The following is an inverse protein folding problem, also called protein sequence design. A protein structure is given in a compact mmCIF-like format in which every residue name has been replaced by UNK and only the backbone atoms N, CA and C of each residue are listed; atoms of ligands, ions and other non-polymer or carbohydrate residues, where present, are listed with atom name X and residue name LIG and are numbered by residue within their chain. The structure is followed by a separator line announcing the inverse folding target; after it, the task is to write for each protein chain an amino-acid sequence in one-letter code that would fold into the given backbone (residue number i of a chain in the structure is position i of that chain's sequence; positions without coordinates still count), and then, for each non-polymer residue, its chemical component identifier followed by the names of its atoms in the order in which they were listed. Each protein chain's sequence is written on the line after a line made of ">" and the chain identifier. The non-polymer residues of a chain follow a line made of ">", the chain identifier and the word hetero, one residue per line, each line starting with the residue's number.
data_IF_778450620734
#
_entry.id   IF_778450620734
#
_cell.length_a   1.000
_cell.length_b   1.000
_cell.length_c   1.000
_cell.angle_alpha   90.00
_cell.angle_beta   90.00
_cell.angle_gamma   90.00
#
_symmetry.space_group_name_H-M   'P 1'
#
loop_
_entity.id
_entity.type
_entity.pdbx_description
1 polymer ?
#
# COMPACT_ATOMS: atom_id res chain seq x y z
N UNK A 1 6.23 -15.25 18.00
CA UNK A 1 6.33 -14.13 16.90
C UNK A 1 4.85 -14.29 16.62
N UNK A 2 4.21 -15.51 16.75
CA UNK A 2 2.98 -16.23 16.09
C UNK A 2 1.61 -14.76 17.02
N UNK A 3 2.44 -15.25 19.25
CA UNK A 3 1.45 -14.71 19.62
C UNK A 3 1.25 -12.67 20.12
N UNK A 4 2.43 -12.29 19.26
CA UNK A 4 2.56 -11.18 19.36
C UNK A 4 1.17 -10.49 17.81
N UNK A 5 1.00 -11.32 16.97
CA UNK A 5 0.47 -11.31 16.06
C UNK A 5 -1.05 -11.31 16.76
N UNK A 6 -1.19 -12.64 17.16
CA UNK A 6 -2.44 -12.82 17.28
C UNK A 6 -3.07 -11.55 17.98
N UNK A 7 -2.31 -10.97 19.87
CA UNK A 7 -2.60 -9.96 20.66
C UNK A 7 -3.06 -8.39 19.39
N UNK A 8 -2.16 -8.44 18.76
CA UNK A 8 -2.25 -7.05 17.59
C UNK A 8 -3.52 -6.86 17.12
N UNK A 9 -4.08 -8.16 16.41
CA UNK A 9 -5.08 -8.53 15.81
C UNK A 9 -6.60 -8.23 16.68
N UNK A 10 -6.17 -8.13 17.76
CA UNK A 10 -7.46 -8.05 18.93
C UNK A 10 -7.44 -6.57 19.40
N UNK A 11 -6.74 -5.56 18.78
CA UNK A 11 -6.63 -4.24 19.11
C UNK A 11 -7.01 -3.35 17.64
N UNK A 12 -6.49 -4.32 16.48
CA UNK A 12 -6.96 -3.60 15.25
C UNK A 12 -7.59 -4.50 14.10
N UNK A 13 -8.52 -4.53 13.99
CA UNK A 13 -9.36 -5.50 12.43
C UNK A 13 -7.63 -5.35 11.08
N UNK A 14 -7.08 -4.08 10.86
CA UNK A 14 -6.81 -3.72 9.46
C UNK A 14 -5.43 -4.98 9.69
N UNK A 15 -5.10 -5.36 11.03
CA UNK A 15 -3.71 -5.90 10.85
C UNK A 15 -3.94 -7.53 10.59
N UNK A 16 -5.37 -7.73 10.56
CA UNK A 16 -5.71 -9.48 9.44
C UNK A 16 -5.07 -9.13 8.58
N UNK A 17 -5.21 -8.15 7.61
CA UNK A 17 -4.81 -8.04 6.60
C UNK A 17 -3.12 -7.67 5.94
N UNK A 18 -2.55 -7.56 7.03
CA UNK A 18 -1.22 -7.05 6.89
C UNK A 18 -0.34 -8.95 7.15
N UNK A 19 -1.18 -9.28 8.21
CA UNK A 19 -0.82 -10.85 8.32
C UNK A 19 -1.04 -11.70 7.79
N UNK A 20 -2.19 -11.88 6.70
CA UNK A 20 -2.72 -12.55 5.37
C UNK A 20 -1.76 -12.13 4.40
N UNK A 21 -1.64 -11.03 3.79
CA UNK A 21 -0.28 -10.61 2.85
C UNK A 21 0.80 -11.14 3.19
N UNK A 22 1.74 -10.94 4.58
CA UNK A 22 2.85 -11.45 4.83
C UNK A 22 2.92 -13.10 4.62
N UNK A 23 1.78 -13.79 5.33
CA UNK A 23 1.52 -15.00 5.10
C UNK A 23 1.48 -16.04 3.74
N UNK A 24 0.78 -15.01 3.00
CA UNK A 24 0.79 -15.13 1.28
C UNK A 24 2.07 -15.19 1.04
N UNK A 25 2.96 -14.31 1.20
CA UNK A 25 4.13 -14.05 0.62
C UNK A 25 5.33 -14.70 1.07
N UNK A 26 5.11 -15.57 2.20
CA UNK A 26 5.66 -16.16 2.73
C UNK A 26 5.95 -17.58 2.14
N UNK A 27 4.54 -18.10 1.86
CA UNK A 27 4.17 -19.38 0.82
C UNK A 27 4.96 -19.21 -0.89
N UNK A 28 4.65 -18.12 -1.35
CA UNK A 28 5.03 -17.83 -2.36
C UNK A 28 6.03 -16.47 -2.96
N UNK A 29 7.21 -17.33 -2.88
CA UNK A 29 8.37 -16.34 -3.08
C UNK A 29 8.85 -15.26 -4.38
N UNK A 30 7.70 -15.56 -5.25
CA UNK A 30 8.17 -14.89 -6.81
C UNK A 30 7.29 -13.78 -6.67
N UNK A 31 8.57 -12.68 -6.59
CA UNK A 31 7.80 -11.25 -6.53
C UNK A 31 7.34 -11.31 -7.81
N UNK A 32 7.35 -11.88 -8.89
CA UNK A 32 6.91 -11.67 -10.47
C UNK A 32 4.98 -11.74 -10.14
N UNK A 33 5.06 -13.00 -9.69
CA UNK A 33 3.41 -12.69 -9.53
C UNK A 33 2.42 -11.38 -8.80
N UNK A 34 3.38 -11.11 -7.76
CA UNK A 34 3.00 -9.87 -6.96
C UNK A 34 2.91 -8.58 -8.03
N UNK A 35 4.23 -8.55 -8.57
CA UNK A 35 4.05 -7.06 -9.72
C UNK A 35 2.81 -7.14 -10.03
N UNK A 36 2.78 -8.65 -10.96
CA UNK A 36 1.49 -8.80 -12.27
C UNK A 36 -0.02 -8.61 -11.40
N UNK A 37 0.04 -9.41 -10.56
CA UNK A 37 -1.26 -9.24 -9.70
C UNK A 37 -1.51 -7.81 -9.57
N UNK A 38 -1.07 -7.14 -8.72
CA UNK A 38 -0.60 -5.36 -8.32
C UNK A 38 -1.34 -4.80 -9.82
N UNK A 39 -0.59 -4.94 -10.90
CA UNK A 39 -0.61 -4.34 -12.58
C UNK A 39 -2.20 -4.84 -12.56
N UNK A 40 -2.94 -6.15 -12.31
CA UNK A 40 -3.92 -6.49 -12.53
C UNK A 40 -5.08 -5.68 -11.85
N UNK A 41 -4.77 -5.33 -10.71
CA UNK A 41 -5.32 -4.71 -9.57
C UNK A 41 -5.64 -3.55 -9.92
N UNK A 42 -4.56 -2.88 -10.63
CA UNK A 42 -5.30 -1.06 -11.01
C UNK A 42 -5.75 -1.44 -12.13
N UNK A 43 -5.58 -2.26 -13.17
CA UNK A 43 -6.31 -2.23 -14.11
C UNK A 43 -7.87 -2.50 -13.99
N UNK A 44 -8.38 -3.65 -13.30
CA UNK A 44 -9.64 -3.69 -12.51
C UNK A 44 -10.22 -3.27 -11.69
N UNK A 45 -9.56 -2.16 -11.18
CA UNK A 45 -9.89 -1.46 -10.24
C UNK A 45 -10.86 0.06 -11.11
N UNK A 46 -9.81 0.64 -11.95
CA UNK A 46 -10.03 1.50 -12.89
C UNK A 46 -11.23 0.99 -13.61
N UNK A 47 -11.82 -0.06 -14.80
CA UNK A 47 -12.93 -0.76 -14.94
C UNK A 47 -13.85 -0.99 -14.42
N UNK A 48 -13.59 -1.53 -13.25
CA UNK A 48 -14.38 -1.88 -12.61
C UNK A 48 -14.69 -1.79 -11.34
N UNK A 49 -14.07 -0.46 -10.54
CA UNK A 49 -13.87 -0.58 -9.06
C UNK A 49 -15.14 -0.22 -8.23
N UNK A 50 -16.26 0.12 -9.02
CA UNK A 50 -17.10 0.89 -8.54
C UNK A 50 -18.22 -0.64 -7.95
N UNK A 51 -18.15 -1.66 -8.78
CA UNK A 51 -18.85 -2.96 -8.61
C UNK A 51 -17.79 -4.08 -7.41
N UNK A 52 -16.99 -3.64 -7.86
CA UNK A 52 -16.09 -4.50 -6.46
C UNK A 52 -16.13 -3.83 -4.70
N UNK A 53 -16.04 -2.64 -5.16
CA UNK A 53 -16.40 -1.58 -3.74
C UNK A 53 -17.83 -2.68 -3.30
N UNK A 54 -19.18 -2.74 -3.93
CA UNK A 54 -20.29 -3.07 -3.67
C UNK A 54 -20.21 -4.68 -3.03
N UNK A 55 -19.46 -5.47 -3.97
CA UNK A 55 -18.88 -6.30 -3.26
C UNK A 55 -18.66 -6.80 -1.91
N UNK A 56 -17.32 -5.70 -1.56
CA UNK A 56 -16.70 -5.98 -0.84
C UNK A 56 -17.67 -5.53 0.13
N UNK A 57 -17.89 -4.49 0.02
CA UNK A 57 -19.05 -3.93 1.21
C UNK A 57 -20.19 -5.20 1.62
N UNK A 58 -20.22 -5.92 0.65
CA UNK A 58 -21.64 -7.10 0.95
C UNK A 58 -20.75 -8.18 1.42
N UNK A 59 -19.94 -8.57 1.24
CA UNK A 59 -19.36 -10.09 1.95
C UNK A 59 -18.58 -9.73 3.18
N UNK A 60 -19.12 -9.10 4.09
CA UNK A 60 -19.30 -8.82 5.52
C UNK A 60 -17.95 -8.45 6.09
N UNK A 61 -17.60 -7.31 5.37
CA UNK A 61 -16.45 -5.90 5.65
C UNK A 61 -17.67 -5.10 6.17
N UNK A 62 -19.07 -5.09 6.21
CA UNK A 62 -20.25 -4.18 6.52
C UNK A 62 -20.45 -4.69 7.83
N UNK A 63 -20.39 -5.71 8.51
CA UNK A 63 -21.12 -6.20 10.03
C UNK A 63 -20.11 -5.09 10.98
N UNK A 64 -19.13 -4.11 10.44
CA UNK A 64 -18.89 -3.01 11.02
C UNK A 64 -19.38 -1.45 10.44
N UNK A 65 -20.30 -1.24 11.09
CA UNK A 65 -20.85 0.20 10.61
C UNK A 65 -20.36 1.41 9.95
N UNK A 66 -19.12 1.12 10.71
CA UNK A 66 -17.80 1.93 10.28
C UNK A 66 -17.22 1.62 8.93
N UNK A 67 -16.88 0.64 8.83
CA UNK A 67 -16.41 0.11 7.52
C UNK A 67 -17.61 -0.02 6.40
N UNK A 68 -18.50 -0.33 6.61
CA UNK A 68 -19.87 -0.09 5.59
C UNK A 68 -20.02 1.42 5.56
N UNK A 69 -19.65 2.38 5.90
CA UNK A 69 -19.61 3.86 6.09
C UNK A 69 -18.78 4.11 5.10
N UNK A 70 -17.78 3.38 5.65
CA UNK A 70 -16.41 4.07 4.56
C UNK A 70 -16.73 3.35 3.52
N UNK A 71 -17.32 2.15 2.86
CA UNK A 71 -17.03 1.67 1.40
C UNK A 71 -18.30 2.24 0.54
N UNK A 72 -19.59 2.42 1.46
CA UNK A 72 -20.90 2.99 1.02
C UNK A 72 -20.84 4.30 0.78
N UNK A 73 -19.96 4.99 1.73
CA UNK A 73 -20.35 6.87 1.74
C UNK A 73 -21.63 7.32 2.39
N UNK A 74 -22.30 6.01 2.93
CA UNK A 74 -23.23 6.45 3.55
C UNK A 74 -23.62 7.64 4.76
N UNK A 75 -22.81 8.17 5.14
CA UNK A 75 -22.88 9.17 6.60
C UNK A 75 -21.98 10.04 5.97
N UNK A 76 -22.00 10.31 4.76
CA UNK A 76 -21.55 11.50 4.21
C UNK A 76 -22.80 12.88 3.54
N UNK A 77 -22.55 14.20 3.49
CA UNK A 77 -23.08 14.72 3.22
C UNK A 77 -22.70 14.95 1.85
N UNK A 78 -23.33 15.26 0.87
CA UNK A 78 -23.29 15.14 -0.92
C UNK A 78 -22.19 15.62 -1.88
N UNK A 79 -21.59 16.79 -1.49
CA UNK A 79 -20.32 17.27 -1.77
C UNK A 79 -19.12 16.37 -1.38
N UNK A 80 -19.29 16.00 -0.23
CA UNK A 80 -18.14 14.97 0.26
C UNK A 80 -18.02 13.44 -0.52
N UNK A 81 -19.28 13.08 -0.70
CA UNK A 81 -19.84 11.87 -1.63
C UNK A 81 -19.29 11.67 -3.38
N UNK A 82 -19.59 13.05 -3.46
CA UNK A 82 -19.06 13.12 -4.93
C UNK A 82 -17.53 12.94 -4.94
N UNK A 83 -16.74 13.51 -4.11
CA UNK A 83 -14.71 13.25 -3.66
C UNK A 83 -14.64 11.81 -3.91
N UNK A 84 -15.66 11.64 -3.07
CA UNK A 84 -15.36 10.07 -2.51
C UNK A 84 -15.12 9.07 -4.30
N UNK A 85 -16.11 9.38 -5.08
CA UNK A 85 -16.02 8.62 -6.04
C UNK A 85 -15.01 8.71 -7.21
N UNK A 86 -13.83 9.63 -7.16
CA UNK A 86 -12.94 10.12 -7.95
C UNK A 86 -11.81 9.01 -7.57
N UNK A 87 -11.14 8.29 -8.48
CA UNK A 87 -9.79 7.40 -8.93
C UNK A 87 -8.79 8.53 -8.51
N UNK A 88 -7.92 8.07 -7.22
CA UNK A 88 -7.37 9.09 -6.86
C UNK A 88 -5.87 8.53 -7.28
N UNK A 89 -5.56 9.09 -8.77
CA UNK A 89 -3.97 9.32 -8.99
C UNK A 89 -3.13 9.69 -8.37
N UNK A 90 -3.46 10.60 -7.53
CA UNK A 90 -2.34 11.12 -6.64
C UNK A 90 -1.97 10.24 -5.39
N UNK A 91 -2.48 9.32 -4.93
CA UNK A 91 -2.07 8.14 -4.09
C UNK A 91 -1.86 7.23 -4.64
N UNK A 92 -2.25 7.04 -6.33
CA UNK A 92 -1.24 5.54 -6.85
C UNK A 92 -0.19 6.00 -7.28
N UNK A 93 0.37 7.09 -8.01
CA UNK A 93 1.19 7.74 -7.94
C UNK A 93 2.59 7.42 -7.13
N UNK A 94 2.02 8.18 -5.54
CA UNK A 94 2.59 7.63 -4.56
C UNK A 94 3.30 6.24 -4.16
N UNK A 95 2.10 5.11 -4.05
CA UNK A 95 2.04 4.30 -4.36
C UNK A 95 3.43 3.78 -5.52
N UNK A 96 3.23 3.99 -6.20
CA UNK A 96 4.07 3.17 -7.70
C UNK A 96 5.60 3.57 -7.41
N UNK A 97 5.77 4.64 -6.84
CA UNK A 97 7.29 4.75 -6.08
C UNK A 97 7.54 3.57 -5.15
N UNK A 98 6.99 3.06 -4.47
CA UNK A 98 7.64 1.73 -3.52
C UNK A 98 7.27 0.75 -4.64
N UNK A 99 6.49 0.75 -5.31
CA UNK A 99 6.70 -0.63 -6.73
C UNK A 99 7.61 -0.54 -7.38
N UNK A 100 8.26 0.82 -8.00
CA UNK A 100 9.23 0.82 -9.08
C UNK A 100 10.20 1.51 -8.38
N UNK A 101 11.02 0.99 -7.39
CA UNK A 101 11.77 1.09 -6.48
C UNK A 101 11.68 -0.30 -6.00
N UNK A 102 11.01 -1.26 -5.42
CA UNK A 102 11.03 -2.72 -5.29
C UNK A 102 11.43 -3.38 -6.75
N UNK A 103 11.07 -2.97 -7.80
CA UNK A 103 11.26 -3.54 -8.97
C UNK A 103 12.59 -3.30 -9.67
N UNK A 104 12.83 -2.12 -9.27
CA UNK A 104 14.41 -1.81 -9.61
C UNK A 104 15.58 -2.37 -8.77
N UNK A 105 15.30 -2.49 -7.60
CA UNK A 105 16.36 -3.17 -6.78
C UNK A 105 16.45 -4.90 -6.77
N UNK A 106 15.03 -5.57 -7.29
CA UNK A 106 14.60 -6.87 -7.14
C UNK A 106 15.15 -7.23 -8.86
N UNK A 107 14.38 -7.06 -9.95
CA UNK A 107 15.12 -7.42 -11.11
C UNK A 107 15.86 -7.18 -12.06
N UNK A 108 16.56 -5.60 -11.52
CA UNK A 108 17.22 -4.43 -12.62
C UNK A 108 18.64 -4.99 -11.74
N UNK A 109 18.76 -5.23 -10.39
CA UNK A 109 19.58 -4.99 -9.31
C UNK A 109 20.19 -6.42 -9.30
N UNK A 110 19.22 -7.11 -9.61
CA UNK A 110 19.46 -8.94 -8.75
C UNK A 110 19.79 -8.82 -7.31
N UNK A 111 18.87 -7.97 -6.70
CA UNK A 111 19.14 -8.08 -5.16
C UNK A 111 18.09 -9.48 -5.04
N UNK A 112 19.13 -10.26 -4.12
CA UNK A 112 18.62 -11.55 -3.71
C UNK A 112 18.26 -11.59 -2.52
N UNK A 113 17.77 -10.94 -1.68
CA UNK A 113 17.67 -10.88 -0.28
C UNK A 113 16.17 -11.26 0.33
N UNK A 114 16.00 -12.64 1.13
CA UNK A 114 14.80 -13.06 0.71
C UNK A 114 13.72 -12.16 1.74
N UNK A 115 14.19 -11.81 2.60
CA UNK A 115 13.84 -11.05 3.83
C UNK A 115 13.10 -9.56 2.74
N UNK A 116 13.89 -8.94 1.97
CA UNK A 116 13.38 -7.92 0.98
C UNK A 116 11.86 -8.35 -0.39
N UNK A 117 12.70 -9.33 -0.62
CA UNK A 117 11.06 -9.88 -1.18
C UNK A 117 10.12 -9.95 -0.35
N UNK A 118 10.08 -10.63 0.27
CA UNK A 118 9.00 -10.96 1.74
C UNK A 118 8.25 -9.31 1.77
N UNK A 119 9.05 -8.66 2.41
CA UNK A 119 8.12 -7.32 2.46
C UNK A 119 8.03 -6.66 1.12
N UNK A 120 8.71 -6.85 0.06
CA UNK A 120 8.21 -6.52 -1.17
C UNK A 120 7.01 -6.89 -1.39
N UNK A 121 6.55 -8.00 -1.62
CA UNK A 121 5.55 -9.06 -1.92
C UNK A 121 4.32 -8.47 -0.93
N UNK A 122 4.97 -8.44 0.80
CA UNK A 122 4.16 -8.01 1.58
C UNK A 122 3.34 -6.74 1.33
N UNK A 123 3.79 -5.76 0.65
CA UNK A 123 3.45 -4.50 0.39
C UNK A 123 2.57 -4.39 -1.30
N UNK A 124 3.20 -5.15 -1.84
CA UNK A 124 2.17 -5.25 -3.09
C UNK A 124 0.96 -5.66 -3.00
N UNK A 125 1.22 -6.80 -1.82
CA UNK A 125 -0.42 -7.41 -1.91
C UNK A 125 -1.23 -6.45 -0.82
N UNK A 126 -0.65 -5.71 0.06
CA UNK A 126 -1.64 -4.82 1.25
C UNK A 126 -1.88 -3.54 0.08
N UNK A 127 -1.32 -2.97 -0.96
CA UNK A 127 -1.10 -1.85 -1.47
C UNK A 127 -2.46 -2.58 -2.78
N UNK A 128 -2.33 -3.47 -3.43
CA UNK A 128 -3.08 -4.15 -4.61
C UNK A 128 -4.67 -4.45 -3.93
N UNK A 129 -4.75 -4.47 -2.69
CA UNK A 129 -6.08 -4.67 -1.56
C UNK A 129 -6.66 -3.14 -1.77
N UNK A 130 -5.69 -2.20 -1.23
CA UNK A 130 -6.02 -0.97 -1.84
C UNK A 130 -6.51 -0.03 -2.72
N UNK A 131 -5.67 -0.61 -3.71
CA UNK A 131 -5.91 -0.01 -5.18
C UNK A 131 -7.41 -0.74 -5.79
N UNK A 132 -8.27 -1.78 -5.54
CA UNK A 132 -9.46 -2.24 -5.63
C UNK A 132 -10.37 -1.25 -5.32
N UNK A 133 -10.27 -0.87 -3.84
CA UNK A 133 -11.40 0.48 -3.18
C UNK A 133 -10.85 1.82 -3.14
N UNK A 134 -9.89 2.08 -4.07
CA UNK A 134 -9.38 3.30 -4.42
C UNK A 134 -9.91 4.48 -4.24
N UNK A 135 -11.45 4.06 -4.64
CA UNK A 135 -12.79 5.22 -4.65
C UNK A 135 -13.50 5.15 -3.85
N UNK A 136 -13.09 4.26 -2.30
CA UNK A 136 -13.71 3.74 -1.31
C UNK A 136 -13.56 5.69 -0.58
N UNK A 137 -14.77 6.11 0.11
CA UNK A 137 -14.70 7.13 1.21
C UNK A 137 -13.36 6.72 2.08
N UNK A 138 -12.26 7.90 2.14
CA UNK A 138 -11.72 7.51 3.34
C UNK A 138 -10.52 6.24 2.51
N UNK A 139 -10.43 6.35 1.69
CA UNK A 139 -9.48 5.17 1.01
C UNK A 139 -7.93 5.29 1.38
N UNK A 140 -7.79 6.46 1.80
CA UNK A 140 -6.12 6.69 2.48
C UNK A 140 -5.68 6.12 3.54
N UNK A 141 -6.93 5.51 4.60
CA UNK A 141 -6.96 4.82 6.13
C UNK A 141 -6.30 3.57 5.27
N UNK A 142 -7.25 2.70 4.40
CA UNK A 142 -6.49 1.69 4.04
C UNK A 142 -5.13 1.73 3.05
N UNK A 143 -4.96 2.73 2.47
CA UNK A 143 -3.63 2.96 1.64
C UNK A 143 -2.71 2.96 2.88
N UNK A 144 -2.94 3.75 4.35
CA UNK A 144 -1.84 3.71 5.34
C UNK A 144 -0.92 2.54 5.41
N UNK A 145 -2.00 1.09 5.33
CA UNK A 145 -0.99 -0.30 5.73
C UNK A 145 0.10 -0.32 4.44
N UNK A 146 -0.36 -0.17 3.50
CA UNK A 146 0.97 -0.63 2.68
C UNK A 146 2.17 0.62 2.81
N UNK A 147 1.56 2.28 2.95
CA UNK A 147 3.04 3.16 3.00
C UNK A 147 3.32 2.94 4.64
N UNK A 148 3.08 2.16 5.64
CA UNK A 148 3.65 2.00 6.85
C UNK A 148 4.95 0.50 6.28
N UNK A 149 4.83 0.35 5.07
CA UNK A 149 5.81 -0.76 5.15
C UNK A 149 6.66 -0.15 4.06
N UNK A 150 6.11 0.77 2.94
CA UNK A 150 6.83 1.89 1.76
C UNK A 150 8.23 2.07 2.59
N UNK A 151 8.52 2.77 3.59
CA UNK A 151 9.55 3.58 3.77
C UNK A 151 10.83 1.86 4.16
N UNK A 152 10.20 1.09 4.51
CA UNK A 152 11.03 -0.11 4.31
C UNK A 152 12.06 -0.74 3.00
N UNK A 153 10.49 -1.07 2.14
CA UNK A 153 10.96 -0.87 0.96
C UNK A 153 12.19 -0.27 0.33
N UNK A 154 11.72 1.54 0.53
CA UNK A 154 12.87 2.12 -0.18
C UNK A 154 14.31 2.00 0.63
N UNK A 155 14.46 2.14 1.76
CA UNK A 155 16.01 2.49 2.19
C UNK A 155 15.97 0.82 2.48
N UNK A 156 15.78 -0.29 2.98
CA UNK A 156 16.44 -1.82 3.40
C UNK A 156 17.92 -2.32 2.24
N UNK A 157 17.09 -1.82 0.69
CA UNK A 157 18.36 -2.18 -0.07
C UNK A 157 19.80 -1.46 0.23
N UNK A 158 19.27 -0.06 0.82
CA UNK A 158 20.70 0.90 0.72
C UNK A 158 20.85 0.09 1.60
N UNK A 159 20.60 -0.16 3.04
CA UNK A 159 20.90 -0.23 4.20
C UNK A 159 21.65 -2.00 4.17
N UNK A 160 21.28 -3.30 3.00
CA UNK A 160 22.31 -3.77 3.53
C UNK A 160 23.51 -4.12 2.19
N UNK A 161 23.38 -3.37 0.86
CA UNK A 161 24.39 -3.44 0.48
C UNK A 161 24.83 -2.18 -0.83
N UNK A 162 25.48 -2.00 -0.76
CA UNK A 162 26.21 -0.69 -1.94
C UNK A 162 26.50 -1.04 -3.36
N UNK A 163 25.31 -0.56 -3.95
CA UNK A 163 25.06 -0.90 -5.52
C UNK A 163 26.15 0.43 -6.28
N UNK A 164 26.26 1.54 -5.63
CA UNK A 164 27.12 2.54 -6.23
C UNK A 164 28.21 3.18 -5.72
N UNK A 165 29.29 3.60 -6.78
CA UNK A 165 30.55 4.13 -5.98
C UNK A 165 29.70 5.36 -4.76
N UNK A 166 29.37 6.15 -4.94
CA UNK A 166 28.60 7.32 -4.37
C UNK A 166 27.26 6.88 -3.87
N UNK A 167 27.34 5.69 -2.87
CA UNK A 167 26.35 5.48 -2.35
C UNK A 167 25.34 6.31 -1.24
N UNK A 168 26.34 6.41 -0.31
CA UNK A 168 25.71 7.53 0.96
C UNK A 168 25.54 8.61 0.61
N UNK A 169 25.78 9.22 -0.83
CA UNK A 169 25.16 10.09 -0.89
C UNK A 169 23.64 10.08 -1.75
N UNK A 170 23.91 8.88 -2.70
CA UNK A 170 22.17 8.81 -3.36
C UNK A 170 21.10 8.82 -2.09
N UNK A 171 21.57 7.96 -1.14
CA UNK A 171 20.78 7.57 0.34
C UNK A 171 20.51 8.57 0.68
N UNK A 172 21.53 9.69 0.55
CA UNK A 172 21.43 10.69 1.62
C UNK A 172 20.02 11.73 0.46
N UNK A 173 20.36 12.18 -0.80
CA UNK A 173 19.05 12.48 -1.81
C UNK A 173 17.76 11.82 -1.60
N UNK A 174 18.00 10.24 -1.41
CA UNK A 174 16.57 9.63 -1.68
C UNK A 174 15.74 10.18 -0.39
N UNK A 175 16.42 10.23 0.88
CA UNK A 175 16.06 10.27 2.30
C UNK A 175 15.44 11.76 2.26
N UNK A 176 16.30 12.67 1.80
CA UNK A 176 15.87 13.87 1.72
C UNK A 176 14.43 14.09 0.62
N UNK A 177 14.58 13.36 -0.27
CA UNK A 177 13.39 13.57 -0.92
C UNK A 177 12.46 13.00 -0.48
N UNK A 178 12.14 12.07 0.39
CA UNK A 178 11.36 11.42 0.66
C UNK A 178 10.72 12.29 1.79
N UNK A 179 11.66 12.65 2.89
CA UNK A 179 10.95 13.74 3.95
C UNK A 179 10.38 14.64 3.15
N UNK A 180 11.20 15.80 2.16
CA UNK A 180 10.56 16.61 1.57
C UNK A 180 8.81 16.61 1.03
N UNK A 181 8.82 15.34 0.35
CA UNK A 181 8.11 15.10 -0.17
C UNK A 181 6.60 14.69 0.91
N UNK A 182 6.82 13.90 1.93
CA UNK A 182 6.08 13.78 2.94
C UNK A 182 5.46 15.27 3.92
N UNK A 183 6.71 16.23 3.82
CA UNK A 183 6.63 17.55 4.61
C UNK A 183 5.70 18.31 4.05
N UNK A 184 5.80 18.35 2.64
CA UNK A 184 4.82 19.19 1.58
C UNK A 184 3.47 18.66 1.78
N UNK A 185 3.44 16.90 1.82
CA UNK A 185 1.80 16.88 1.55
C UNK A 185 1.30 17.00 3.18
N UNK A 186 1.92 16.55 4.00
CA UNK A 186 1.35 16.40 4.93
C UNK A 186 0.94 18.05 5.99
N UNK A 187 2.13 18.43 5.68
CA UNK A 187 2.12 19.81 6.49
C UNK A 187 1.77 21.24 5.50
N UNK A 188 2.21 21.42 4.30
CA UNK A 188 1.65 21.95 3.42
C UNK A 188 0.19 22.41 2.68
N UNK A 189 0.10 20.97 2.64
CA UNK A 189 -1.40 20.40 2.00
C UNK A 189 -2.77 20.32 2.89
N UNK A 190 -2.14 20.26 4.21
CA UNK A 190 -2.99 20.31 5.02
C UNK A 190 -3.44 22.07 5.56
N UNK A 191 -2.81 22.81 5.07
CA UNK A 191 -2.89 24.57 5.22
C UNK A 191 -4.43 24.82 4.56
N UNK A 192 -4.93 24.01 3.60
CA UNK A 192 -6.07 24.52 2.39
C UNK A 192 -7.23 23.53 3.14
#
# INVERSE_FOLDING_TARGET
>A
MIGIGVLACGLHKSIYLMMAAGGLAWFIKNSYYYLAGWIACVGVSYAAGFRIQNYLAAFGFGDDDRISGYLTGSNMVGEIVQMSMVFRWDFLAYSAIGVAVGYYFIFRRNFKDEYYHWIYNTFLVTNAFWVLIIRAAYSNRFAQISWFIMPIVLMYPFLKQRFWTNHEKILGYAILLFYAFTFYSNILKLSF
#
